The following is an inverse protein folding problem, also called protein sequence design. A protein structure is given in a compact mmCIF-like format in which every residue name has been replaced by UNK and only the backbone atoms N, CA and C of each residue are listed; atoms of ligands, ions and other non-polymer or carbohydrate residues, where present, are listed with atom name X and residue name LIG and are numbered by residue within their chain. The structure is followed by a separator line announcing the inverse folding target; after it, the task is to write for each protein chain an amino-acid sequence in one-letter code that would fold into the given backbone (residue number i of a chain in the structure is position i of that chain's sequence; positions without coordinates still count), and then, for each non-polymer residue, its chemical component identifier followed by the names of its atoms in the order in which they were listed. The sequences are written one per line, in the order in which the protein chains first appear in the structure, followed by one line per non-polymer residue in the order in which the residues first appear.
data_IF_387194597288
#
_entry.id   IF_387194597288
#
_cell.length_a   1.000
_cell.length_b   1.000
_cell.length_c   1.000
_cell.angle_alpha   90.00
_cell.angle_beta   90.00
_cell.angle_gamma   90.00
#
_symmetry.space_group_name_H-M   'P 1'
#
loop_
_entity.id
_entity.type
_entity.pdbx_description
1 polymer ?
#
# COMPACT_ATOMS: atom_id res chain seq x y z
N UNK A 1 -62.23 25.32 -9.20
CA UNK A 1 -61.02 23.82 -9.46
C UNK A 1 -60.35 24.58 -10.79
N UNK A 2 -58.76 24.52 -10.72
CA UNK A 2 -58.19 24.99 -10.93
C UNK A 2 -56.73 26.05 -10.71
N UNK A 3 -56.22 25.65 -10.04
CA UNK A 3 -54.74 26.59 -9.85
C UNK A 3 -53.69 26.36 -9.24
N UNK A 4 -53.74 24.87 -8.80
CA UNK A 4 -52.58 24.50 -7.33
C UNK A 4 -51.71 23.62 -8.89
N UNK A 5 -51.58 23.71 -9.53
CA UNK A 5 -50.68 22.33 -10.32
C UNK A 5 -49.30 22.64 -10.78
N UNK A 6 -49.13 24.04 -10.48
CA UNK A 6 -47.88 24.80 -11.47
C UNK A 6 -46.77 24.56 -9.79
N UNK A 7 -47.52 25.18 -8.67
CA UNK A 7 -46.31 25.33 -8.03
C UNK A 7 -45.54 24.70 -7.37
N UNK A 8 -46.38 22.91 -7.12
CA UNK A 8 -45.98 21.83 -7.23
C UNK A 8 -44.83 21.16 -8.39
N UNK A 9 -44.68 21.28 -9.56
CA UNK A 9 -43.85 21.52 -10.45
C UNK A 9 -42.62 21.80 -10.31
N UNK A 10 -42.55 23.36 -10.06
CA UNK A 10 -41.41 23.96 -9.52
C UNK A 10 -40.42 23.24 -8.40
N UNK A 11 -41.33 23.05 -7.41
CA UNK A 11 -40.72 22.59 -6.23
C UNK A 11 -40.21 21.42 -5.98
N UNK A 12 -40.63 20.71 -6.82
CA UNK A 12 -40.14 19.19 -6.79
C UNK A 12 -38.81 19.16 -8.29
N UNK A 13 -39.11 19.87 -8.94
CA UNK A 13 -37.72 20.38 -9.74
C UNK A 13 -36.50 20.51 -9.50
N UNK A 14 -36.76 21.69 -8.14
CA UNK A 14 -35.75 22.41 -7.12
C UNK A 14 -35.60 21.00 -6.15
N UNK A 15 -35.80 20.21 -6.01
CA UNK A 15 -36.02 19.15 -4.72
C UNK A 15 -35.19 18.22 -5.69
N UNK A 16 -35.21 17.67 -7.02
CA UNK A 16 -34.48 16.90 -7.64
C UNK A 16 -33.21 17.40 -7.91
N UNK A 17 -32.87 18.26 -8.44
CA UNK A 17 -31.73 18.94 -8.62
C UNK A 17 -30.85 19.16 -7.18
N UNK A 18 -31.30 19.47 -6.37
CA UNK A 18 -30.85 19.44 -5.27
C UNK A 18 -30.16 17.67 -4.94
N UNK A 19 -31.10 17.23 -4.78
CA UNK A 19 -30.85 15.51 -4.65
C UNK A 19 -30.01 15.74 -5.48
N UNK A 20 -30.22 15.70 -6.89
CA UNK A 20 -28.72 15.23 -7.83
C UNK A 20 -27.24 15.38 -7.14
N UNK A 21 -27.71 17.06 -6.60
CA UNK A 21 -26.37 17.77 -6.81
C UNK A 21 -25.37 17.20 -5.24
N UNK A 22 -26.54 16.45 -4.11
CA UNK A 22 -25.91 15.54 -3.13
C UNK A 22 -25.60 14.02 -3.94
N UNK A 23 -26.09 13.72 -4.63
CA UNK A 23 -25.89 12.48 -5.32
C UNK A 23 -24.22 12.30 -6.24
N UNK A 24 -24.14 13.30 -6.92
CA UNK A 24 -23.22 14.05 -7.56
C UNK A 24 -21.47 14.30 -6.38
N UNK A 25 -22.27 14.58 -5.32
CA UNK A 25 -21.28 15.12 -4.10
C UNK A 25 -20.58 13.93 -3.56
N UNK A 26 -21.61 13.05 -2.82
CA UNK A 26 -21.64 11.64 -2.72
C UNK A 26 -20.42 10.32 -3.19
N UNK A 27 -20.96 10.97 -4.88
CA UNK A 27 -20.04 10.15 -5.69
C UNK A 27 -18.89 10.72 -5.85
N UNK A 28 -18.28 12.00 -5.82
CA UNK A 28 -17.32 12.14 -5.76
C UNK A 28 -16.44 11.81 -4.74
N UNK A 29 -17.09 11.91 -3.55
CA UNK A 29 -16.48 12.09 -1.91
C UNK A 29 -16.05 10.33 -1.93
N UNK A 30 -16.72 9.30 -2.59
CA UNK A 30 -16.49 8.26 -2.81
C UNK A 30 -15.37 7.83 -3.96
N UNK A 31 -15.16 8.43 -4.69
CA UNK A 31 -14.21 8.67 -5.52
C UNK A 31 -12.92 8.80 -5.24
N UNK A 32 -12.85 9.82 -4.72
CA UNK A 32 -11.40 10.83 -3.91
C UNK A 32 -11.12 9.58 -2.60
N UNK A 33 -12.01 9.36 -1.73
CA UNK A 33 -11.63 8.11 -1.04
C UNK A 33 -10.72 6.57 -1.05
N UNK A 34 -11.85 6.24 -2.60
CA UNK A 34 -10.97 5.27 -2.98
C UNK A 34 -9.42 5.30 -3.42
N UNK A 35 -9.63 6.59 -4.07
CA UNK A 35 -8.01 6.84 -4.40
C UNK A 35 -7.17 7.19 -3.41
N UNK A 36 -7.39 7.65 -2.39
CA UNK A 36 -6.48 7.77 -1.32
C UNK A 36 -6.31 6.50 -0.61
N UNK A 37 -7.33 5.71 -0.16
CA UNK A 37 -6.94 4.83 -0.21
C UNK A 37 -5.82 3.46 -1.04
N UNK A 38 -5.69 4.05 -2.49
CA UNK A 38 -4.86 3.20 -3.26
C UNK A 38 -3.62 2.98 -2.66
N UNK A 39 -3.30 5.28 -3.29
CA UNK A 39 -2.13 6.00 -2.39
C UNK A 39 -1.74 5.60 -1.27
N UNK A 40 -2.80 5.69 -0.41
CA UNK A 40 -2.02 5.32 1.09
C UNK A 40 -1.53 4.08 0.92
N UNK A 41 -2.09 2.78 0.45
CA UNK A 41 -1.58 1.71 0.34
C UNK A 41 -0.02 1.40 -0.53
N UNK A 42 -0.36 2.37 -1.64
CA UNK A 42 0.98 2.48 -2.51
C UNK A 42 2.55 3.12 -1.35
N UNK A 43 1.86 4.02 -0.35
CA UNK A 43 3.13 4.52 0.75
C UNK A 43 3.11 3.76 1.46
N UNK A 44 2.78 3.09 2.16
CA UNK A 44 2.80 2.01 3.22
C UNK A 44 3.66 1.27 2.56
N UNK A 45 3.61 0.63 1.45
CA UNK A 45 4.24 -0.41 1.05
C UNK A 45 5.57 -0.36 0.67
N UNK A 46 5.63 1.33 0.37
CA UNK A 46 7.23 1.65 0.18
C UNK A 46 7.84 2.21 1.40
N UNK A 47 7.54 2.82 2.31
CA UNK A 47 7.85 2.76 3.77
C UNK A 47 7.95 1.29 4.32
N UNK A 48 7.23 0.06 4.39
CA UNK A 48 7.63 -1.02 4.97
C UNK A 48 9.18 -1.68 4.01
N UNK A 49 9.09 -1.72 2.63
CA UNK A 49 10.36 -1.66 2.10
C UNK A 49 12.17 -0.76 2.26
N UNK A 50 11.67 0.26 2.74
CA UNK A 50 12.46 1.09 2.89
C UNK A 50 13.17 1.22 4.02
N UNK A 51 12.02 0.90 5.21
CA UNK A 51 12.56 0.21 6.34
C UNK A 51 13.66 -1.01 6.52
N UNK A 52 12.96 -2.44 5.82
CA UNK A 52 13.55 -3.57 5.62
C UNK A 52 14.78 -3.42 4.64
N UNK A 53 15.49 -2.72 3.85
CA UNK A 53 16.27 -1.76 3.21
C UNK A 53 17.17 -1.30 4.12
N UNK A 54 17.01 -0.58 4.58
CA UNK A 54 17.87 0.52 5.94
C UNK A 54 18.38 -0.86 7.21
N UNK A 55 17.56 -1.85 7.58
CA UNK A 55 18.01 -3.16 8.28
C UNK A 55 18.96 -3.69 7.67
N UNK A 56 18.83 -4.04 6.51
CA UNK A 56 19.74 -4.48 5.54
C UNK A 56 21.13 -3.98 5.84
N UNK A 57 21.22 -2.65 5.03
CA UNK A 57 22.36 -1.40 5.09
C UNK A 57 23.19 -1.47 6.61
N UNK A 58 22.08 -1.91 7.15
CA UNK A 58 22.77 -1.38 8.96
C UNK A 58 23.33 -2.77 9.52
N UNK A 59 22.88 -3.74 8.87
CA UNK A 59 23.44 -5.14 9.56
C UNK A 59 24.31 -5.74 8.70
N UNK A 60 24.29 -5.33 7.59
CA UNK A 60 25.34 -5.78 6.27
C UNK A 60 25.64 -4.90 5.75
N UNK A 61 26.94 -3.89 5.96
CA UNK A 61 27.77 -2.53 5.62
C UNK A 61 27.43 -2.43 3.47
N UNK A 62 26.35 -2.24 3.00
CA UNK A 62 26.67 -2.05 1.67
C UNK A 62 25.61 -1.05 1.54
N UNK A 63 25.27 -1.00 -0.58
CA UNK A 63 24.51 0.63 -0.77
C UNK A 63 23.74 0.33 -0.73
N UNK A 64 22.38 1.34 -0.59
CA UNK A 64 20.98 1.10 -0.99
C UNK A 64 20.66 -0.10 -2.11
N UNK A 65 21.43 0.34 -3.16
CA UNK A 65 21.12 -0.87 -4.92
C UNK A 65 21.59 -2.04 -4.14
N UNK A 66 21.96 -2.25 -3.61
CA UNK A 66 22.93 -4.20 -3.11
C UNK A 66 21.99 -4.52 -2.31
N UNK A 67 21.63 -3.65 -0.94
CA UNK A 67 20.42 -3.99 0.05
C UNK A 67 18.97 -4.07 -0.86
N UNK A 68 18.64 -3.21 -1.45
CA UNK A 68 17.63 -3.53 -2.92
C UNK A 68 17.58 -5.01 -3.45
N UNK A 69 18.68 -4.95 -4.17
CA UNK A 69 19.15 -6.44 -4.68
C UNK A 69 18.73 -7.60 -4.34
N UNK A 70 19.42 -7.69 -2.97
CA UNK A 70 18.89 -8.63 -2.01
C UNK A 70 17.50 -8.84 -1.32
N UNK A 71 16.86 -8.03 -0.90
CA UNK A 71 14.78 -8.28 -0.45
C UNK A 71 14.33 -8.81 -2.36
N UNK A 72 14.77 -8.09 -3.37
CA UNK A 72 14.18 -8.89 -4.82
C UNK A 72 14.60 -10.11 -4.79
N UNK A 73 16.13 -10.38 -4.35
CA UNK A 73 16.43 -12.27 -4.67
C UNK A 73 15.68 -13.16 -3.38
N UNK A 74 15.70 -12.44 -2.05
CA UNK A 74 15.12 -13.57 -1.24
C UNK A 74 13.34 -13.44 -1.73
N UNK A 75 13.06 -12.21 -1.98
CA UNK A 75 11.57 -12.43 -2.53
C UNK A 75 11.19 -13.50 -4.08
N UNK A 76 12.27 -13.89 -4.61
CA UNK A 76 11.84 -14.00 -6.17
C UNK A 76 12.24 -16.20 -5.39
N UNK A 77 13.39 -15.92 -4.59
CA UNK A 77 13.62 -17.58 -3.90
C UNK A 77 12.54 -18.15 -3.08
N UNK A 78 12.03 -17.40 -2.38
CA UNK A 78 10.99 -17.82 -1.93
C UNK A 78 9.37 -17.34 -2.69
N UNK A 79 9.38 -16.88 -3.81
CA UNK A 79 8.55 -17.20 -4.11
C UNK A 79 7.18 -15.96 -3.49
N UNK A 80 7.67 -15.46 -2.97
CA UNK A 80 6.85 -13.81 -1.39
C UNK A 80 6.26 -12.73 -2.05
N UNK A 81 5.45 -11.96 -2.14
CA UNK A 81 5.73 -10.62 -2.61
C UNK A 81 6.75 -9.58 -1.73
N UNK A 82 7.41 -8.90 -2.45
CA UNK A 82 8.55 -8.09 -1.58
C UNK A 82 8.63 -7.63 -0.68
N UNK A 83 7.01 -7.01 -0.21
CA UNK A 83 6.50 -6.01 0.54
C UNK A 83 6.29 -6.97 1.60
N UNK A 84 5.90 -8.39 1.39
CA UNK A 84 5.84 -9.47 2.55
C UNK A 84 7.10 -9.75 2.97
N UNK A 85 8.07 -10.21 1.91
CA UNK A 85 9.30 -10.07 2.45
C UNK A 85 9.70 -8.95 3.66
N UNK A 86 9.80 -8.10 2.93
CA UNK A 86 10.05 -6.79 4.09
C UNK A 86 9.40 -6.27 5.35
N UNK A 87 8.14 -6.79 5.13
CA UNK A 87 7.13 -6.83 6.46
C UNK A 87 7.66 -7.96 7.37
N UNK A 88 7.95 -8.89 6.83
CA UNK A 88 8.41 -10.20 8.07
C UNK A 88 10.04 -9.53 8.18
N UNK A 89 10.98 -9.04 7.33
CA UNK A 89 12.33 -8.55 8.17
C UNK A 89 11.63 -7.71 9.15
N UNK A 90 10.97 -6.77 8.87
CA UNK A 90 10.71 -5.60 9.90
C UNK A 90 10.29 -5.97 11.65
N UNK A 91 9.65 -7.51 11.06
CA UNK A 91 9.35 -7.79 12.23
C UNK A 91 9.91 -8.62 12.90
N UNK A 92 11.29 -8.85 12.78
CA UNK A 92 12.22 -9.46 13.32
C UNK A 92 12.65 -8.33 14.43
N UNK A 93 12.68 -6.76 14.31
CA UNK A 93 12.44 -6.33 14.91
C UNK A 93 12.01 -6.15 16.29
N UNK A 94 10.67 -7.05 16.29
CA UNK A 94 10.35 -6.85 17.68
C UNK A 94 9.93 -8.37 18.18
N UNK A 95 11.29 -9.16 17.80
CA UNK A 95 11.11 -10.09 18.36
C UNK A 95 10.01 -11.92 17.55
N UNK A 96 9.71 -11.26 16.46
CA UNK A 96 8.74 -12.49 15.17
C UNK A 96 10.35 -13.12 14.67
N UNK A 97 10.18 -14.44 14.74
CA UNK A 97 11.15 -14.95 13.86
C UNK A 97 10.37 -14.92 12.38
N UNK A 98 11.30 -15.24 11.29
CA UNK A 98 11.18 -15.11 10.15
C UNK A 98 10.50 -16.85 9.71
N UNK A 99 9.77 -17.37 8.75
CA UNK A 99 9.79 -18.19 8.28
C UNK A 99 11.23 -19.25 7.94
N UNK A 100 11.23 -19.99 7.96
CA UNK A 100 12.65 -20.89 8.16
C UNK A 100 13.00 -20.61 6.61
N UNK A 101 12.21 -20.95 5.52
CA UNK A 101 12.83 -20.54 4.24
C UNK A 101 13.05 -19.46 4.00
N UNK A 102 12.67 -18.23 4.39
CA UNK A 102 13.14 -17.30 4.62
C UNK A 102 14.34 -16.81 5.02
N UNK A 103 14.56 -17.24 6.42
CA UNK A 103 15.81 -17.36 6.89
C UNK A 103 16.65 -17.52 6.42
N UNK A 104 17.06 -19.10 5.46
CA UNK A 104 17.37 -19.51 4.45
C UNK A 104 18.24 -18.32 3.66
N UNK A 105 17.06 -18.31 2.61
CA UNK A 105 17.49 -17.76 1.41
C UNK A 105 18.00 -16.36 1.69
N UNK A 106 17.45 -15.77 2.79
CA UNK A 106 18.26 -14.31 3.60
C UNK A 106 20.02 -14.82 3.82
N UNK A 107 20.18 -15.76 4.73
CA UNK A 107 21.25 -16.21 4.78
C UNK A 107 21.88 -16.54 3.91
N UNK A 108 21.63 -16.92 2.27
CA UNK A 108 22.05 -17.28 1.26
C UNK A 108 22.70 -16.01 0.62
N UNK A 109 21.36 -15.52 0.19
CA UNK A 109 21.86 -14.13 -0.13
C UNK A 109 22.92 -12.93 0.47
N UNK A 110 23.21 -13.27 1.42
CA UNK A 110 24.00 -12.03 2.45
C UNK A 110 25.26 -13.09 2.44
N UNK A 111 25.64 -14.32 2.37
CA UNK A 111 26.78 -15.18 1.67
C UNK A 111 27.27 -14.15 0.51
N UNK A 112 26.54 -14.60 -0.26
CA UNK A 112 26.82 -14.07 -2.26
C UNK A 112 26.63 -12.33 -2.13
N UNK A 113 26.46 -11.53 -0.93
CA UNK A 113 26.63 -10.36 -0.68
C UNK A 113 28.14 -9.78 -0.66
N UNK A 114 28.77 -10.87 0.19
CA UNK A 114 30.04 -10.75 0.86
C UNK A 114 31.41 -11.23 0.24
N UNK A 115 30.87 -12.31 -1.01
CA UNK A 115 31.69 -12.94 -2.22
C UNK A 115 32.41 -12.43 -2.86
N UNK A 116 31.55 -11.00 -3.21
CA UNK A 116 32.01 -9.86 -4.11
C UNK A 116 32.30 -8.75 -3.60
#
# INVERSE_FOLDING_TARGET
MHQSATAYGGQRLLTAAVSAGDAALVAEVLQLRAENDQLSKALSSRAVIDQARGMIMALAPCSSERAWGLLVDVSQHCNVKLRDVAAALVATARGEPLAEQMQRELRHALKRLNSR
#
